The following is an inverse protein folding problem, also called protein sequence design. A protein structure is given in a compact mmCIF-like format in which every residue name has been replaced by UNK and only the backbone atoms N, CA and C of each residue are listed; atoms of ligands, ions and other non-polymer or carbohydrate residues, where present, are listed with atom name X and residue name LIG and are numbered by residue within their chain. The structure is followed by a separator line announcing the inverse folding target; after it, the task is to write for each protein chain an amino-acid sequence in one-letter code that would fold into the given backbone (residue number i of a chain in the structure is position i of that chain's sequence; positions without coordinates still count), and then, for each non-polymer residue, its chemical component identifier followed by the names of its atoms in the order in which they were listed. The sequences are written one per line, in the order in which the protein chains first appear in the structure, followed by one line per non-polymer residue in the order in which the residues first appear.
data_IF_916695432002
#
_entry.id   IF_916695432002
#
_cell.length_a   1.000
_cell.length_b   1.000
_cell.length_c   1.000
_cell.angle_alpha   90.00
_cell.angle_beta   90.00
_cell.angle_gamma   90.00
#
_symmetry.space_group_name_H-M   'P 1'
#
loop_
_entity.id
_entity.type
_entity.pdbx_description
1 polymer ?
#
# COMPACT_ATOMS: atom_id res chain seq x y z
N UNK A 1 4.96 -22.30 -13.19
CA UNK A 1 4.48 -21.56 -11.67
C UNK A 1 3.47 -22.02 -11.28
N UNK A 2 4.04 -21.38 -9.90
CA UNK A 2 3.48 -22.09 -8.72
C UNK A 2 2.19 -21.75 -8.49
N UNK A 3 1.11 -22.59 -8.68
CA UNK A 3 -0.25 -21.94 -8.53
C UNK A 3 -0.42 -21.79 -6.79
N UNK A 4 0.23 -22.93 -5.68
CA UNK A 4 0.29 -22.85 -4.61
C UNK A 4 0.93 -21.33 -3.70
N UNK A 5 1.16 -20.53 -4.55
CA UNK A 5 2.09 -19.34 -4.21
C UNK A 5 0.35 -18.70 -2.92
N UNK A 6 1.15 -18.39 -1.88
CA UNK A 6 0.02 -17.89 -1.07
C UNK A 6 0.41 -16.45 -0.97
N UNK A 7 -0.85 -15.84 -1.30
CA UNK A 7 -1.17 -14.18 -1.25
C UNK A 7 -2.12 -13.68 0.01
N UNK A 8 -1.93 -13.73 0.93
CA UNK A 8 -2.19 -12.75 2.46
C UNK A 8 -2.33 -11.50 2.41
N UNK A 9 -3.45 -11.14 3.18
CA UNK A 9 -3.29 -9.57 3.20
C UNK A 9 -3.64 -9.34 5.23
N UNK A 10 -2.70 -8.08 5.24
CA UNK A 10 -2.73 -7.58 6.67
C UNK A 10 -3.16 -6.29 7.02
N UNK A 11 -3.54 -5.74 8.33
CA UNK A 11 -2.88 -4.02 8.22
C UNK A 11 -1.96 -4.21 8.53
N UNK A 12 -1.47 -2.81 8.55
CA UNK A 12 -0.29 -2.31 8.18
C UNK A 12 0.39 -1.54 9.41
N UNK A 13 1.28 -2.01 9.91
CA UNK A 13 2.51 -1.49 11.46
C UNK A 13 3.04 -0.82 10.87
N UNK A 14 3.78 -0.57 11.69
CA UNK A 14 4.65 0.28 11.99
C UNK A 14 5.99 0.00 11.71
N UNK A 15 5.63 -1.45 12.07
CA UNK A 15 7.63 -2.29 10.94
C UNK A 15 7.63 -2.23 9.67
N UNK A 16 6.38 -2.06 9.01
CA UNK A 16 6.10 -1.64 7.68
C UNK A 16 6.16 -0.39 7.28
N UNK A 17 7.10 0.24 8.18
CA UNK A 17 7.26 1.83 7.52
C UNK A 17 8.56 2.00 6.41
N UNK A 18 9.39 1.11 6.78
CA UNK A 18 10.77 1.02 6.23
C UNK A 18 10.58 0.98 4.64
N UNK A 19 9.81 -0.51 4.50
CA UNK A 19 9.50 -1.48 3.46
C UNK A 19 8.44 -0.66 2.50
N UNK A 20 8.03 -0.08 2.47
CA UNK A 20 7.01 0.92 1.93
C UNK A 20 7.41 2.15 1.77
N UNK A 21 8.45 2.39 2.84
CA UNK A 21 9.09 3.84 1.94
C UNK A 21 10.38 3.45 0.83
N UNK A 22 10.75 2.38 1.41
CA UNK A 22 11.73 1.60 0.02
C UNK A 22 10.88 1.50 -0.87
N UNK A 23 9.82 1.11 -1.50
CA UNK A 23 8.96 0.84 -2.39
C UNK A 23 8.78 1.98 -3.38
N UNK A 24 8.14 2.98 -2.29
CA UNK A 24 8.00 4.46 -2.83
C UNK A 24 9.24 4.86 -2.98
N UNK A 25 10.33 4.97 -3.27
CA UNK A 25 11.46 5.51 -4.03
C UNK A 25 12.17 4.93 -4.93
N UNK A 26 11.51 3.30 -5.28
CA UNK A 26 12.05 2.67 -6.29
C UNK A 26 12.12 3.41 -8.13
N UNK A 27 12.56 3.61 -8.70
CA UNK A 27 13.27 4.76 -9.55
C UNK A 27 11.72 4.27 -10.28
N UNK A 28 11.31 3.30 -10.89
CA UNK A 28 9.73 3.04 -11.89
C UNK A 28 8.96 3.64 -11.34
N UNK A 29 8.64 3.54 -9.77
CA UNK A 29 7.75 3.51 -8.75
C UNK A 29 7.54 5.40 -8.93
N UNK A 30 8.62 6.08 -8.66
CA UNK A 30 8.93 7.29 -8.76
C UNK A 30 8.68 8.53 -10.05
N UNK A 31 8.72 7.51 -11.37
CA UNK A 31 8.64 7.98 -12.66
C UNK A 31 6.80 7.81 -12.61
N UNK A 32 6.20 7.13 -12.13
CA UNK A 32 4.81 7.15 -12.28
C UNK A 32 4.49 7.90 -11.13
N UNK A 33 5.20 8.28 -10.79
CA UNK A 33 4.25 9.48 -9.60
C UNK A 33 4.14 10.81 -9.10
N UNK A 34 3.29 11.32 -9.52
CA UNK A 34 2.92 13.12 -9.14
C UNK A 34 4.32 13.81 -8.52
N UNK A 35 5.04 13.12 -7.73
CA UNK A 35 5.78 13.71 -7.23
C UNK A 35 7.02 12.79 -7.49
N UNK A 36 8.06 12.98 -8.45
CA UNK A 36 9.38 11.93 -8.61
C UNK A 36 10.43 12.13 -8.23
N UNK A 37 10.15 13.06 -7.38
CA UNK A 37 11.69 13.44 -6.27
C UNK A 37 11.90 12.69 -5.20
N UNK A 38 12.84 12.03 -4.45
CA UNK A 38 13.24 11.03 -3.58
C UNK A 38 12.70 11.95 -2.33
N UNK A 39 11.93 10.70 -1.52
CA UNK A 39 11.36 10.75 0.09
C UNK A 39 12.31 10.37 0.67
N UNK A 40 12.61 11.69 2.01
CA UNK A 40 13.49 11.01 2.74
C UNK A 40 12.95 10.53 3.92
N UNK A 41 13.61 9.46 4.76
CA UNK A 41 12.78 8.81 5.50
C UNK A 41 12.65 9.33 6.22
N UNK A 42 13.07 10.61 6.97
CA UNK A 42 11.75 11.42 8.38
C UNK A 42 10.87 11.48 7.51
N UNK A 43 10.44 12.08 7.12
CA UNK A 43 9.45 12.51 5.91
C UNK A 43 8.27 11.95 6.23
N UNK A 44 9.02 10.46 5.45
CA UNK A 44 7.70 9.24 5.22
C UNK A 44 7.54 8.50 6.74
N UNK A 45 8.56 8.80 7.76
CA UNK A 45 8.14 8.16 8.86
C UNK A 45 7.08 8.83 9.64
N UNK A 46 7.15 9.67 9.52
CA UNK A 46 6.50 10.67 10.63
C UNK A 46 4.65 10.53 9.64
N UNK A 47 4.71 10.45 8.49
CA UNK A 47 3.57 10.74 7.18
C UNK A 47 3.18 8.82 7.78
N UNK A 48 3.91 8.23 7.54
CA UNK A 48 3.01 6.94 8.05
C UNK A 48 2.34 6.96 9.14
N UNK A 49 3.22 6.94 10.52
CA UNK A 49 2.76 6.81 11.42
C UNK A 49 1.98 7.69 11.53
N UNK A 50 1.30 8.80 11.13
CA UNK A 50 0.53 9.52 11.21
C UNK A 50 -1.15 8.96 10.70
N UNK A 51 -0.67 8.43 9.43
CA UNK A 51 -1.61 7.94 8.63
C UNK A 51 -1.89 6.37 9.45
N UNK A 52 -1.26 5.78 10.01
CA UNK A 52 -1.73 4.50 10.79
C UNK A 52 -2.15 5.09 12.08
N UNK A 53 -2.54 6.30 12.42
CA UNK A 53 -3.64 6.71 13.61
C UNK A 53 -4.90 7.33 13.14
N UNK A 54 -4.56 7.43 11.87
CA UNK A 54 -5.98 8.49 11.56
C UNK A 54 -7.53 7.48 11.12
N UNK A 55 -8.11 7.89 11.89
CA UNK A 55 -9.56 6.98 11.70
C UNK A 55 -9.65 6.74 10.47
N UNK A 56 -10.07 7.70 9.46
CA UNK A 56 -10.31 7.39 8.29
C UNK A 56 -9.21 7.03 7.17
N UNK A 57 -8.06 6.66 7.71
CA UNK A 57 -7.26 5.91 6.78
C UNK A 57 -7.59 4.65 7.37
N UNK A 58 -7.03 3.51 6.05
CA UNK A 58 -7.01 2.24 6.39
C UNK A 58 -5.74 1.82 5.26
N UNK A 59 -5.07 1.24 5.80
CA UNK A 59 -3.75 0.61 4.87
C UNK A 59 -3.75 -1.13 5.05
N UNK A 60 -3.51 -1.74 4.46
CA UNK A 60 -3.24 -3.19 3.85
C UNK A 60 -2.24 -3.63 3.64
N UNK A 61 -1.39 -4.37 3.66
CA UNK A 61 -0.16 -5.24 3.52
C UNK A 61 -0.32 -6.37 2.38
N UNK A 62 0.31 -6.23 1.05
CA UNK A 62 -0.08 -8.04 0.45
C UNK A 62 0.90 -8.88 0.93
N UNK A 63 0.73 -9.93 0.96
CA UNK A 63 2.01 -10.82 1.78
C UNK A 63 2.28 -12.03 0.34
N UNK A 64 2.80 -12.07 -0.20
CA UNK A 64 3.44 -13.24 -1.25
C UNK A 64 4.53 -14.01 -0.35
N UNK A 65 3.91 -15.48 0.03
CA UNK A 65 4.93 -16.47 0.48
C UNK A 65 5.80 -15.60 1.69
N UNK A 66 5.44 -15.01 2.29
CA UNK A 66 5.72 -14.81 3.66
C UNK A 66 6.37 -13.32 3.41
N UNK A 67 6.71 -12.41 2.50
CA UNK A 67 6.83 -11.32 2.13
C UNK A 67 6.12 -10.40 1.67
N UNK A 68 6.20 -9.30 2.64
CA UNK A 68 5.30 -8.25 2.01
C UNK A 68 5.88 -7.65 0.71
N UNK A 69 5.07 -7.41 -0.40
CA UNK A 69 5.08 -6.92 -1.48
C UNK A 69 4.89 -5.72 -2.13
N UNK A 70 3.60 -5.35 -1.23
CA UNK A 70 2.44 -4.46 -2.09
C UNK A 70 1.59 -3.82 -0.32
N UNK A 71 1.25 -2.86 -1.00
CA UNK A 71 0.78 -1.81 -0.06
C UNK A 71 -0.52 -1.18 -0.71
N UNK A 72 -1.55 -1.45 -0.17
CA UNK A 72 -3.07 -0.59 -0.66
C UNK A 72 -3.47 0.55 0.86
N UNK A 73 -4.10 1.93 0.24
CA UNK A 73 -4.36 2.38 1.24
C UNK A 73 -5.78 3.35 1.20
N UNK A 74 -6.98 3.21 1.83
CA UNK A 74 -8.22 3.41 1.70
C UNK A 74 -7.88 5.27 2.43
N UNK A 75 -8.32 6.30 1.58
CA UNK A 75 -8.29 7.36 2.50
C UNK A 75 -10.02 7.99 2.56
N UNK A 76 -10.36 8.14 3.64
CA UNK A 76 -11.90 8.57 3.49
C UNK A 76 -12.07 9.96 3.38
N UNK A 77 -12.39 10.38 1.78
CA UNK A 77 -13.04 12.18 1.98
C UNK A 77 -13.85 12.35 3.36
N UNK A 78 -13.64 14.07 3.36
CA UNK A 78 -14.28 14.10 4.12
C UNK A 78 -15.64 14.89 3.95
N UNK A 79 -15.74 14.97 2.42
CA UNK A 79 -16.27 16.01 1.58
C UNK A 79 -17.79 15.24 1.85
N UNK A 80 -19.14 15.70 1.49
CA UNK A 80 -20.38 14.74 1.09
C UNK A 80 -20.35 14.09 0.78
N UNK A 81 -19.54 13.69 0.13
CA UNK A 81 -19.97 11.91 -1.35
C UNK A 81 -19.35 11.05 -0.09
N UNK A 82 -18.29 11.40 0.60
CA UNK A 82 -17.69 10.19 1.42
C UNK A 82 -17.29 9.04 0.50
N UNK A 83 -16.81 9.99 -0.16
CA UNK A 83 -15.84 8.83 -1.12
C UNK A 83 -14.19 8.52 -0.58
N UNK A 84 -14.12 7.26 -1.05
CA UNK A 84 -12.03 7.09 -1.25
C UNK A 84 -11.34 7.19 -1.62
N UNK A 85 -10.02 7.23 -1.80
CA UNK A 85 -9.10 7.85 -2.30
C UNK A 85 -8.39 6.97 -2.15
N UNK A 86 -7.88 6.08 -3.07
CA UNK A 86 -7.39 5.01 -3.15
C UNK A 86 -6.06 4.89 -3.31
N UNK A 87 -4.76 4.36 -2.74
CA UNK A 87 -3.62 4.27 -3.44
C UNK A 87 -3.26 2.93 -3.33
N UNK A 88 -2.74 2.47 -4.64
CA UNK A 88 -2.04 1.14 -4.59
C UNK A 88 -0.57 1.23 -4.77
N UNK A 89 0.46 0.29 -4.04
CA UNK A 89 1.76 0.39 -4.53
C UNK A 89 2.52 -0.95 -4.48
N UNK A 90 2.91 -1.09 -5.40
CA UNK A 90 3.15 -3.02 -5.28
C UNK A 90 5.08 -2.48 -5.60
N UNK A 91 5.76 -3.65 -4.82
CA UNK A 91 7.42 -3.46 -4.99
C UNK A 91 7.36 -3.70 -6.60
N UNK A 92 8.75 -3.14 -7.16
CA UNK A 92 8.62 -3.08 -8.46
C UNK A 92 9.08 -4.54 -9.08
N UNK A 93 9.80 -5.19 -8.78
CA UNK A 93 9.59 -6.80 -9.04
C UNK A 93 8.51 -7.47 -9.45
N UNK A 94 7.34 -6.98 -8.36
CA UNK A 94 6.34 -8.08 -8.69
C UNK A 94 5.16 -7.38 -9.67
N UNK A 95 5.46 -6.19 -10.12
CA UNK A 95 4.48 -5.39 -11.29
C UNK A 95 3.97 -6.11 -12.12
N UNK A 96 3.03 -5.50 -12.75
CA UNK A 96 2.32 -6.39 -14.09
C UNK A 96 2.23 -8.06 -14.00
N UNK A 97 1.84 -8.52 -12.50
CA UNK A 97 1.61 -9.96 -12.33
C UNK A 97 -0.34 -9.67 -11.68
N UNK A 98 -0.87 -8.70 -11.54
CA UNK A 98 -2.09 -8.81 -11.50
C UNK A 98 -2.28 -8.51 -9.87
N UNK A 99 -0.87 -8.44 -9.44
CA UNK A 99 -1.37 -8.50 -7.74
C UNK A 99 -1.86 -7.67 -7.08
N UNK A 100 -1.61 -6.10 -7.71
CA UNK A 100 -2.24 -4.73 -7.05
C UNK A 100 -3.84 -4.80 -7.24
N UNK A 101 -4.11 -5.61 -8.43
CA UNK A 101 -5.99 -6.10 -8.56
C UNK A 101 -6.37 -7.05 -7.86
N UNK A 102 -5.75 -8.06 -7.47
CA UNK A 102 -5.58 -8.99 -6.33
C UNK A 102 -5.82 -8.63 -4.83
N UNK A 103 -4.95 -7.65 -4.65
CA UNK A 103 -5.11 -6.88 -3.14
C UNK A 103 -6.24 -5.62 -3.07
N UNK A 104 -6.71 -5.18 -3.71
CA UNK A 104 -7.60 -4.19 -3.92
C UNK A 104 -8.76 -4.85 -4.01
N UNK A 105 -9.12 -6.15 -4.57
CA UNK A 105 -10.27 -6.82 -4.50
C UNK A 105 -10.62 -7.19 -2.87
N UNK A 106 -9.46 -8.23 -3.01
CA UNK A 106 -9.55 -8.56 -1.27
C UNK A 106 -9.13 -7.68 -0.19
N UNK A 107 -9.28 -6.51 -0.34
CA UNK A 107 -8.98 -5.81 0.63
C UNK A 107 -10.27 -4.81 0.82
N UNK A 108 -11.04 -4.63 0.01
CA UNK A 108 -12.35 -4.54 -0.23
C UNK A 108 -13.50 -5.29 0.51
N UNK A 109 -13.16 -6.51 0.78
CA UNK A 109 -13.95 -7.32 1.43
C UNK A 109 -13.77 -7.58 2.56
N UNK A 110 -12.73 -6.66 3.15
CA UNK A 110 -12.03 -6.72 4.38
C UNK A 110 -12.72 -5.14 5.01
N UNK A 111 -12.33 -4.09 4.27
CA UNK A 111 -13.04 -2.84 4.51
C UNK A 111 -14.39 -2.44 4.51
N UNK A 112 -15.24 -3.64 3.61
CA UNK A 112 -16.96 -3.25 3.90
C UNK A 112 -17.60 -4.41 4.20
N UNK A 113 -16.88 -5.19 5.00
CA UNK A 113 -17.35 -6.14 6.07
C UNK A 113 -18.26 -6.12 6.90
#
# INVERSE_FOLDING_TARGET
MNKDKKFVICEAEEIHAKLIWEWRNEPSTRLMSLNTEYIPWENHKEWFIKALNKSNTHIYIGILEGKPIAMIRYDLSSNFEKSYEISILVKSKYQGLGLGKDLLKRSLNILFK
#
